data_IF_673181764905
#
_entry.id   IF_673181764905
#
_cell.length_a   1.000
_cell.length_b   1.000
_cell.length_c   1.000
_cell.angle_alpha   90.00
_cell.angle_beta   90.00
_cell.angle_gamma   90.00
#
_symmetry.space_group_name_H-M   'P 1'
#
loop_
_entity.id
_entity.type
_entity.pdbx_description
1 polymer ?
#
# COMPACT_ATOMS: atom_id res chain seq x y z
N UNK A 1 3.39 13.82 -71.02
CA UNK A 1 3.01 14.31 -69.77
C UNK A 1 2.10 14.04 -68.86
N UNK A 2 2.49 13.52 -67.92
CA UNK A 2 1.24 13.42 -66.64
C UNK A 2 1.65 14.10 -65.17
N UNK A 3 1.72 14.78 -64.79
CA UNK A 3 1.87 15.01 -62.99
C UNK A 3 1.22 14.31 -62.31
N UNK A 4 1.51 13.90 -61.08
CA UNK A 4 1.09 13.58 -60.29
C UNK A 4 2.08 14.09 -58.98
N UNK A 5 1.55 14.88 -58.35
CA UNK A 5 1.63 15.96 -57.04
C UNK A 5 1.52 15.49 -55.58
N UNK A 6 2.45 14.77 -55.01
CA UNK A 6 2.40 14.10 -53.50
C UNK A 6 1.68 14.88 -52.61
N UNK A 7 1.37 14.29 -51.69
CA UNK A 7 0.85 15.35 -50.42
C UNK A 7 0.87 14.08 -49.32
N UNK A 8 1.82 14.24 -48.25
CA UNK A 8 2.00 13.60 -46.97
C UNK A 8 1.31 14.11 -45.79
N UNK A 9 -0.16 12.91 -45.66
CA UNK A 9 -0.64 13.22 -44.29
C UNK A 9 0.20 12.93 -42.62
N UNK A 10 0.33 14.21 -42.24
CA UNK A 10 0.47 14.35 -40.80
C UNK A 10 -0.59 13.91 -39.96
N UNK A 11 -0.76 12.90 -39.23
CA UNK A 11 -1.58 12.38 -38.47
C UNK A 11 -1.24 13.36 -37.08
N UNK A 12 -1.98 14.77 -36.89
CA UNK A 12 -2.27 15.33 -35.94
C UNK A 12 -2.73 14.19 -34.71
N UNK A 13 -2.60 13.66 -33.53
CA UNK A 13 -2.81 13.63 -32.66
C UNK A 13 -3.16 14.37 -31.74
N UNK A 14 -4.74 14.44 -31.63
CA UNK A 14 -5.48 15.71 -30.80
C UNK A 14 -5.41 14.78 -29.50
N UNK A 15 -4.67 15.57 -28.38
CA UNK A 15 -4.19 15.16 -27.26
C UNK A 15 -5.85 15.56 -26.69
N UNK A 16 -6.04 13.95 -26.40
CA UNK A 16 -7.17 14.49 -25.63
C UNK A 16 -7.01 15.38 -24.69
N UNK A 17 -8.59 16.25 -23.99
CA UNK A 17 -8.09 17.37 -23.04
C UNK A 17 -8.84 16.07 -21.70
N UNK A 18 -7.84 16.01 -20.82
CA UNK A 18 -8.00 15.33 -19.45
C UNK A 18 -9.28 15.92 -18.75
N UNK A 19 -10.09 16.35 -18.97
CA UNK A 19 -11.35 17.11 -17.82
C UNK A 19 -10.88 17.00 -16.07
N UNK A 20 -10.36 17.40 -15.62
CA UNK A 20 -10.18 17.80 -14.16
C UNK A 20 -11.35 18.18 -13.60
N UNK A 21 -12.70 16.96 -13.00
CA UNK A 21 -13.76 17.41 -12.65
C UNK A 21 -13.49 18.38 -11.27
N UNK A 22 -13.59 19.75 -11.50
CA UNK A 22 -13.99 20.46 -10.43
C UNK A 22 -15.69 20.70 -10.16
N UNK A 23 -16.24 20.16 -8.75
CA UNK A 23 -17.25 19.83 -8.81
C UNK A 23 -18.52 21.41 -9.07
N UNK A 24 -19.64 21.14 -9.41
CA UNK A 24 -20.67 21.38 -9.35
C UNK A 24 -20.90 22.96 -9.63
N UNK A 25 -22.06 23.33 -10.62
CA UNK A 25 -22.79 24.92 -10.57
C UNK A 25 -23.11 25.39 -11.92
N UNK A 26 -23.70 25.49 -12.54
CA UNK A 26 -24.45 26.01 -13.61
C UNK A 26 -23.76 27.95 -13.26
N UNK A 27 -22.83 28.21 -14.24
CA UNK A 27 -22.59 29.59 -14.44
C UNK A 27 -22.54 30.15 -15.79
N UNK A 28 -23.33 31.01 -15.91
CA UNK A 28 -23.40 31.94 -17.39
C UNK A 28 -21.81 32.32 -16.86
N UNK A 29 -21.64 32.75 -18.48
CA UNK A 29 -20.33 33.42 -18.92
C UNK A 29 -20.27 35.01 -18.26
N UNK A 30 -19.18 35.37 -17.39
CA UNK A 30 -18.88 36.32 -17.10
C UNK A 30 -17.52 36.88 -17.21
N UNK A 31 -17.47 38.00 -17.97
CA UNK A 31 -16.44 38.46 -18.74
C UNK A 31 -15.24 39.22 -17.28
N UNK A 32 -14.33 38.66 -17.66
CA UNK A 32 -13.34 39.20 -16.23
C UNK A 32 -12.86 40.22 -16.73
N UNK A 33 -12.95 41.09 -15.60
CA UNK A 33 -12.56 42.60 -15.42
C UNK A 33 -10.38 42.70 -15.71
N UNK A 34 -9.79 43.40 -16.59
CA UNK A 34 -9.06 43.35 -16.76
C UNK A 34 -7.96 43.46 -16.10
N UNK A 35 -7.99 43.55 -14.75
CA UNK A 35 -7.53 43.64 -13.75
C UNK A 35 -7.32 42.07 -12.80
N UNK A 36 -8.67 41.57 -13.36
CA UNK A 36 -8.43 40.03 -12.83
C UNK A 36 -7.73 39.26 -13.84
N UNK A 37 -7.72 39.42 -14.78
CA UNK A 37 -7.02 38.50 -15.93
C UNK A 37 -5.39 39.16 -15.68
N UNK A 38 -5.01 39.97 -15.35
CA UNK A 38 -3.26 40.55 -15.21
C UNK A 38 -3.49 39.97 -13.86
N UNK A 39 -4.28 39.97 -12.62
CA UNK A 39 -3.65 38.96 -11.28
C UNK A 39 -3.53 37.66 -11.36
N UNK A 40 -4.42 36.71 -12.48
CA UNK A 40 -4.37 35.40 -12.73
C UNK A 40 -3.05 35.25 -13.30
N UNK A 41 -2.59 36.09 -14.08
CA UNK A 41 -1.48 35.82 -15.33
C UNK A 41 -0.61 36.46 -14.71
N UNK A 42 -0.27 36.95 -13.24
CA UNK A 42 0.68 37.21 -12.15
C UNK A 42 0.84 36.03 -11.77
N UNK A 43 0.06 35.20 -10.62
CA UNK A 43 -0.34 34.01 -9.96
C UNK A 43 -0.13 32.81 -10.55
N UNK A 44 -0.33 32.85 -12.29
CA UNK A 44 0.25 31.67 -12.62
C UNK A 44 1.58 31.24 -13.21
N UNK A 45 2.71 32.65 -13.81
CA UNK A 45 3.55 32.98 -13.51
C UNK A 45 4.24 32.61 -12.53
N UNK A 46 4.01 32.94 -11.15
CA UNK A 46 4.68 33.29 -9.79
C UNK A 46 4.55 30.99 -9.91
N UNK A 47 3.27 30.56 -10.00
CA UNK A 47 3.50 29.17 -9.95
C UNK A 47 4.30 28.32 -10.78
N UNK A 48 4.62 28.63 -12.19
CA UNK A 48 5.31 28.38 -12.52
C UNK A 48 6.95 28.42 -12.45
N UNK A 49 7.15 29.55 -11.74
CA UNK A 49 8.70 30.19 -11.66
C UNK A 49 8.72 29.38 -10.07
N UNK A 50 8.45 28.83 -9.22
CA UNK A 50 8.55 28.21 -7.85
C UNK A 50 8.60 26.54 -8.56
N UNK A 51 7.51 26.25 -9.45
CA UNK A 51 7.86 24.45 -9.90
C UNK A 51 9.43 24.27 -10.56
N UNK A 52 10.05 25.56 -11.44
CA UNK A 52 11.58 25.47 -12.08
C UNK A 52 12.40 25.47 -10.99
N UNK A 53 12.34 26.37 -9.89
CA UNK A 53 12.84 26.85 -8.97
C UNK A 53 13.12 25.29 -8.16
N UNK A 54 11.88 24.26 -7.81
CA UNK A 54 12.02 23.19 -7.19
C UNK A 54 12.65 22.37 -8.39
N UNK A 55 12.67 22.64 -9.69
CA UNK A 55 13.18 21.20 -10.34
C UNK A 55 15.06 21.88 -10.54
N UNK A 56 15.22 22.82 -10.49
CA UNK A 56 16.15 23.33 -10.28
C UNK A 56 17.16 22.28 -9.07
N UNK A 57 16.66 22.88 -8.36
CA UNK A 57 17.17 22.60 -6.90
C UNK A 57 17.09 20.73 -6.93
N UNK A 58 15.94 19.79 -7.41
CA UNK A 58 16.33 18.76 -7.27
C UNK A 58 17.03 18.53 -8.26
N UNK A 59 17.59 18.96 -9.65
CA UNK A 59 18.53 18.39 -10.32
C UNK A 59 20.14 18.75 -9.91
N UNK A 60 19.97 19.91 -8.95
CA UNK A 60 21.34 19.64 -8.10
C UNK A 60 21.36 18.67 -7.23
N UNK A 61 20.87 18.29 -6.49
CA UNK A 61 20.63 17.08 -5.48
C UNK A 61 20.85 15.73 -6.70
N UNK A 62 19.99 15.91 -7.29
CA UNK A 62 20.48 14.15 -8.62
C UNK A 62 22.10 14.77 -9.29
N UNK A 63 22.51 15.59 -9.34
CA UNK A 63 24.02 15.76 -10.11
C UNK A 63 24.84 15.77 -9.03
N UNK A 64 24.53 15.85 -7.37
CA UNK A 64 25.32 15.52 -6.69
C UNK A 64 25.20 13.65 -6.06
N UNK A 65 24.35 13.16 -6.89
CA UNK A 65 23.91 11.95 -6.39
C UNK A 65 23.38 11.09 -5.90
N UNK A 66 22.20 12.28 -4.81
CA UNK A 66 21.28 11.90 -4.09
C UNK A 66 20.19 11.73 -4.88
N UNK A 67 19.25 10.57 -4.55
CA UNK A 67 18.01 10.08 -5.19
C UNK A 67 16.94 11.10 -4.68
N UNK A 68 16.46 11.61 -6.03
CA UNK A 68 15.39 12.36 -5.54
C UNK A 68 14.02 11.63 -5.96
N UNK A 69 13.87 11.01 -6.67
CA UNK A 69 12.78 9.78 -7.75
C UNK A 69 12.64 8.84 -7.17
N UNK A 70 11.92 8.26 -6.22
CA UNK A 70 11.72 7.16 -5.74
C UNK A 70 11.34 5.94 -6.89
N UNK A 71 12.19 4.92 -6.52
CA UNK A 71 12.70 3.18 -7.63
C UNK A 71 13.65 4.51 -8.68
N UNK A 72 14.57 6.02 -8.85
CA UNK A 72 14.86 6.15 -9.87
C UNK A 72 16.56 6.14 -9.52
N UNK A 73 17.18 5.26 -8.57
CA UNK A 73 18.05 5.34 -7.58
C UNK A 73 18.91 4.90 -9.03
N UNK A 74 20.32 6.06 -9.26
CA UNK A 74 21.66 5.56 -9.72
C UNK A 74 21.69 6.57 -11.17
N UNK A 75 20.27 7.54 -11.60
CA UNK A 75 20.92 8.72 -12.28
C UNK A 75 21.42 10.00 -11.79
N UNK A 76 21.66 10.99 -12.65
CA UNK A 76 22.75 12.06 -12.10
C UNK A 76 21.94 13.64 -12.45
N UNK A 77 20.82 13.27 -13.00
CA UNK A 77 19.80 14.05 -13.17
C UNK A 77 18.24 14.03 -12.83
N UNK A 78 17.37 14.73 -13.02
CA UNK A 78 15.85 14.27 -12.45
C UNK A 78 15.43 13.55 -13.46
N UNK A 79 15.71 13.64 -14.70
CA UNK A 79 15.56 13.69 -15.99
C UNK A 79 15.84 11.79 -15.74
N UNK A 80 16.65 11.80 -15.40
CA UNK A 80 17.58 10.53 -15.81
C UNK A 80 16.93 9.43 -14.47
N UNK A 81 16.93 9.72 -13.29
CA UNK A 81 15.99 9.54 -12.36
C UNK A 81 14.66 8.89 -12.64
N UNK A 82 13.69 10.05 -13.62
CA UNK A 82 12.12 10.04 -13.41
C UNK A 82 12.20 8.54 -15.06
N UNK A 83 13.03 8.31 -15.80
CA UNK A 83 13.03 7.77 -16.83
C UNK A 83 13.79 5.65 -16.15
N UNK A 84 14.54 6.09 -15.15
CA UNK A 84 14.94 4.86 -14.35
C UNK A 84 13.46 4.19 -13.95
N UNK A 85 13.07 5.35 -12.67
CA UNK A 85 11.82 4.77 -11.67
C UNK A 85 10.66 4.36 -12.96
N UNK A 86 10.40 4.81 -14.29
CA UNK A 86 9.40 4.73 -15.28
C UNK A 86 10.04 3.18 -15.33
N UNK A 87 11.14 3.15 -16.05
CA UNK A 87 11.67 1.84 -16.84
C UNK A 87 11.27 1.07 -15.84
N UNK A 88 11.58 0.60 -14.62
CA UNK A 88 11.76 -0.37 -13.42
C UNK A 88 10.42 -0.35 -12.80
N UNK A 89 9.12 0.38 -13.42
CA UNK A 89 7.81 0.12 -13.22
C UNK A 89 6.99 -0.27 -13.99
N UNK A 90 7.11 -0.18 -15.23
CA UNK A 90 6.93 -0.74 -16.66
C UNK A 90 7.46 -2.10 -16.30
N UNK A 91 8.73 -2.14 -16.51
CA UNK A 91 9.65 -3.68 -16.03
C UNK A 91 9.08 -4.52 -15.05
N UNK A 92 8.36 -4.24 -14.26
CA UNK A 92 7.58 -4.42 -13.19
C UNK A 92 5.59 -4.98 -13.41
N UNK A 93 5.39 -4.11 -14.11
CA UNK A 93 4.00 -4.23 -14.71
C UNK A 93 4.24 -5.19 -15.72
N UNK A 94 4.90 -5.75 -16.40
CA UNK A 94 5.00 -6.45 -17.42
C UNK A 94 5.47 -7.74 -16.99
N UNK A 95 6.68 -7.79 -16.00
CA UNK A 95 6.62 -8.94 -15.51
C UNK A 95 5.50 -9.84 -14.61
N UNK A 96 4.78 -9.19 -14.10
CA UNK A 96 3.42 -9.15 -13.55
C UNK A 96 2.01 -9.37 -14.81
N UNK A 97 2.19 -8.98 -15.66
CA UNK A 97 1.13 -9.33 -16.88
C UNK A 97 1.95 -11.05 -17.22
N UNK A 98 3.29 -10.96 -17.63
CA UNK A 98 3.94 -12.66 -17.77
C UNK A 98 3.50 -13.40 -16.65
N UNK A 99 3.72 -13.56 -15.88
CA UNK A 99 3.60 -14.21 -14.36
C UNK A 99 2.18 -14.71 -13.96
N UNK A 100 1.35 -13.27 -13.73
CA UNK A 100 0.43 -12.95 -12.65
C UNK A 100 0.17 -13.89 -11.39
N UNK A 101 -0.50 -13.65 -10.66
CA UNK A 101 -1.29 -14.40 -9.52
C UNK A 101 -0.42 -15.37 -8.99
N UNK A 102 -0.67 -16.31 -9.70
CA UNK A 102 -0.22 -17.58 -9.45
C UNK A 102 1.68 -18.07 -9.51
N UNK A 103 2.55 -17.03 -10.88
CA UNK A 103 3.61 -17.10 -10.78
C UNK A 103 4.29 -16.20 -9.83
N UNK A 104 3.79 -15.51 -9.00
CA UNK A 104 4.30 -14.65 -7.82
C UNK A 104 3.80 -15.09 -6.88
N UNK A 105 2.68 -15.74 -6.66
CA UNK A 105 2.89 -17.09 -5.32
C UNK A 105 4.01 -18.29 -5.45
N UNK A 106 4.30 -18.83 -6.46
CA UNK A 106 5.34 -19.82 -6.64
C UNK A 106 6.66 -19.20 -6.64
N UNK A 107 7.22 -18.04 -6.97
CA UNK A 107 8.28 -17.57 -6.63
C UNK A 107 8.33 -16.95 -5.40
N UNK A 108 7.30 -16.69 -4.65
CA UNK A 108 7.57 -16.25 -3.07
C UNK A 108 7.43 -17.72 -2.15
N UNK A 109 6.91 -18.55 -2.37
CA UNK A 109 6.73 -19.82 -2.14
C UNK A 109 8.26 -20.64 -2.23
N UNK A 110 9.28 -20.84 -3.35
CA UNK A 110 10.78 -21.25 -3.56
C UNK A 110 11.48 -20.04 -3.05
N UNK A 111 11.51 -18.87 -3.00
CA UNK A 111 12.15 -17.87 -2.40
C UNK A 111 11.92 -18.22 -0.70
N UNK A 112 11.11 -18.38 0.34
CA UNK A 112 10.98 -18.52 0.94
C UNK A 112 11.30 -20.52 0.97
N UNK A 113 11.20 -21.51 0.89
CA UNK A 113 11.69 -22.46 0.71
C UNK A 113 13.06 -22.72 0.68
N UNK A 114 14.05 -21.82 -0.65
CA UNK A 114 15.31 -21.54 -0.61
C UNK A 114 15.54 -20.66 0.38
N UNK A 115 15.36 -20.10 1.37
CA UNK A 115 15.84 -19.06 2.45
C UNK A 115 15.70 -20.05 4.09
N UNK A 116 14.70 -20.66 3.73
CA UNK A 116 14.23 -21.77 4.82
C UNK A 116 15.76 -22.77 5.15
N UNK A 117 16.08 -23.49 3.96
CA UNK A 117 17.15 -24.18 3.38
C UNK A 117 18.11 -23.82 3.90
N UNK A 118 18.59 -22.60 3.44
CA UNK A 118 19.97 -21.40 3.73
C UNK A 118 20.01 -20.84 5.31
N UNK A 119 18.96 -20.94 5.94
CA UNK A 119 18.90 -20.24 6.92
C UNK A 119 18.67 -21.90 8.34
N UNK A 120 17.98 -22.76 8.06
CA UNK A 120 17.66 -24.05 8.59
C UNK A 120 16.60 -23.49 9.82
N UNK A 121 16.10 -24.48 10.65
CA UNK A 121 15.45 -24.23 11.82
C UNK A 121 15.60 -22.97 12.81
N UNK A 122 16.86 -23.07 13.01
CA UNK A 122 16.90 -22.14 14.06
C UNK A 122 17.06 -20.57 13.64
N UNK A 123 17.55 -20.69 12.60
CA UNK A 123 17.55 -18.83 12.37
C UNK A 123 16.12 -18.55 11.28
N UNK A 124 15.32 -19.28 10.89
CA UNK A 124 13.84 -19.11 10.83
C UNK A 124 13.54 -18.25 12.29
N UNK A 125 13.87 -19.24 13.39
CA UNK A 125 12.75 -18.73 14.79
C UNK A 125 13.40 -17.68 14.95
N UNK A 126 14.97 -17.46 15.33
CA UNK A 126 15.85 -16.12 15.45
C UNK A 126 14.81 -15.08 14.37
N UNK A 127 14.86 -15.45 13.13
CA UNK A 127 13.91 -14.09 12.58
C UNK A 127 12.60 -13.78 12.87
N UNK A 128 11.73 -14.60 13.10
CA UNK A 128 10.81 -14.95 13.77
C UNK A 128 10.30 -13.73 15.48
N UNK A 129 11.81 -14.22 15.94
CA UNK A 129 12.04 -13.48 16.87
C UNK A 129 12.28 -12.31 17.08
N UNK A 130 12.87 -11.72 16.16
CA UNK A 130 13.60 -10.14 15.64
C UNK A 130 12.32 -9.62 15.38
N UNK A 131 11.59 -10.08 14.27
CA UNK A 131 10.41 -9.65 14.06
C UNK A 131 9.07 -9.02 14.98
N UNK A 132 9.07 -10.57 15.84
CA UNK A 132 8.25 -10.07 17.12
C UNK A 132 8.90 -8.99 17.94
N UNK A 133 10.06 -8.82 18.34
CA UNK A 133 10.64 -7.59 18.88
C UNK A 133 10.56 -6.54 18.37
N UNK A 134 10.68 -6.12 16.82
CA UNK A 134 10.93 -5.07 16.19
C UNK A 134 9.07 -4.41 16.17
N UNK A 135 8.09 -5.53 16.09
CA UNK A 135 6.75 -5.28 16.08
C UNK A 135 6.44 -4.66 17.74
N UNK A 136 7.11 -5.58 18.86
CA UNK A 136 7.39 -5.07 20.24
C UNK A 136 7.31 -3.63 20.41
N UNK A 137 8.79 -3.19 20.02
CA UNK A 137 9.20 -2.19 19.65
C UNK A 137 8.24 -1.02 19.48
N UNK A 138 8.31 -1.00 18.06
CA UNK A 138 6.59 -0.36 17.39
C UNK A 138 5.72 0.28 17.56
N UNK A 139 5.11 -0.82 18.31
CA UNK A 139 3.59 -0.89 19.29
C UNK A 139 3.85 -0.22 20.76
N UNK A 140 4.61 -0.81 21.10
CA UNK A 140 4.39 -0.68 22.90
C UNK A 140 3.50 -1.81 23.45
N UNK A 141 3.46 -1.22 24.66
CA UNK A 141 2.40 -1.93 25.72
C UNK A 141 0.52 -1.69 25.01
N UNK A 142 0.48 -0.39 24.82
CA UNK A 142 -0.35 -0.09 24.36
C UNK A 142 -1.12 -0.33 22.66
N UNK A 143 -0.52 -0.47 21.86
CA UNK A 143 -0.28 -0.99 20.83
C UNK A 143 -1.00 -2.59 20.96
N UNK A 144 -0.17 -2.93 21.72
CA UNK A 144 -0.91 -4.84 22.02
C UNK A 144 -2.51 -4.89 22.52
N UNK A 145 -2.15 -3.72 23.75
CA UNK A 145 -3.65 -4.17 23.85
C UNK A 145 -4.62 -3.73 23.42
N UNK A 146 -4.46 -2.46 22.28
CA UNK A 146 -5.00 -1.91 21.89
C UNK A 146 -5.41 -3.25 20.42
N UNK A 147 -4.46 -3.59 19.83
CA UNK A 147 -4.71 -5.04 19.00
C UNK A 147 -5.48 -5.87 19.50
N UNK A 148 -4.98 -6.01 20.92
CA UNK A 148 -5.75 -7.46 21.85
C UNK A 148 -7.61 -7.08 21.87
N UNK A 149 -7.87 -5.75 22.20
CA UNK A 149 -9.05 -5.19 22.40
C UNK A 149 -9.76 -5.36 20.89
N UNK A 150 -9.31 -4.52 19.94
CA UNK A 150 -10.01 -4.84 18.72
C UNK A 150 -9.89 -6.71 18.07
N UNK A 151 -9.17 -7.22 18.41
CA UNK A 151 -9.23 -8.82 18.02
C UNK A 151 -10.38 -9.12 18.72
N UNK A 152 -10.92 -9.02 20.38
CA UNK A 152 -11.60 -9.46 21.07
C UNK A 152 -13.06 -9.01 20.66
N UNK A 153 -13.46 -7.29 20.29
CA UNK A 153 -14.48 -6.49 19.55
C UNK A 153 -14.49 -7.85 18.57
N UNK A 154 -14.04 -7.71 17.41
CA UNK A 154 -14.36 -8.65 16.68
C UNK A 154 -15.21 -10.21 16.48
N UNK A 155 -14.23 -10.75 17.63
CA UNK A 155 -14.55 -11.91 17.99
C UNK A 155 -15.82 -12.17 18.95
N UNK A 156 -16.41 -11.12 19.16
CA UNK A 156 -17.69 -10.57 19.63
C UNK A 156 -18.58 -10.37 19.34
N UNK A 157 -18.47 -9.93 17.96
CA UNK A 157 -19.02 -9.78 17.04
C UNK A 157 -19.45 -10.87 16.77
N UNK A 158 -18.63 -11.46 16.09
CA UNK A 158 -18.86 -13.05 15.10
C UNK A 158 -19.79 -13.88 16.00
N UNK A 159 -19.61 -13.95 17.67
CA UNK A 159 -20.20 -15.06 18.19
C UNK A 159 -21.25 -14.67 19.26
N UNK A 160 -21.80 -12.96 19.16
CA UNK A 160 -22.48 -12.43 19.95
C UNK A 160 -22.19 -12.55 21.47
N UNK A 161 -22.61 -11.86 22.26
CA UNK A 161 -22.39 -11.61 23.79
C UNK A 161 -22.35 -12.49 24.48
N UNK A 162 -23.35 -14.11 24.19
CA UNK A 162 -23.51 -15.33 24.68
C UNK A 162 -22.12 -15.94 24.62
N UNK A 163 -22.30 -16.18 23.16
CA UNK A 163 -20.67 -17.10 23.03
C UNK A 163 -19.30 -16.25 23.11
N UNK A 164 -19.07 -15.44 22.85
CA UNK A 164 -18.05 -14.69 23.62
C UNK A 164 -17.65 -14.58 25.37
N UNK A 165 -18.79 -14.56 26.06
CA UNK A 165 -19.26 -14.87 27.64
C UNK A 165 -18.79 -16.11 27.87
N UNK A 166 -19.25 -17.16 26.93
CA UNK A 166 -18.65 -18.42 27.38
C UNK A 166 -17.76 -18.68 26.98
N UNK A 167 -17.02 -17.95 25.62
CA UNK A 167 -15.63 -18.53 25.92
C UNK A 167 -14.93 -18.29 26.97
N UNK A 168 -14.98 -16.87 27.00
CA UNK A 168 -14.28 -16.37 28.66
C UNK A 168 -14.32 -17.18 29.49
N UNK A 169 -15.55 -17.46 29.88
CA UNK A 169 -15.33 -18.18 30.81
C UNK A 169 -15.09 -19.60 30.67
N UNK A 170 -14.98 -20.29 29.47
CA UNK A 170 -13.88 -21.49 29.20
C UNK A 170 -12.55 -21.38 29.83
N UNK A 171 -12.28 -20.16 28.76
CA UNK A 171 -10.87 -19.83 29.28
C UNK A 171 -10.17 -19.23 30.35
N UNK A 172 -11.61 -19.13 31.34
CA UNK A 172 -11.11 -18.90 32.67
C UNK A 172 -11.10 -19.78 33.63
N UNK A 173 -11.38 -20.88 33.01
CA UNK A 173 -11.09 -22.11 33.80
C UNK A 173 -10.09 -23.46 33.99
N UNK A 174 -8.71 -22.85 33.41
CA UNK A 174 -7.50 -23.05 32.87
C UNK A 174 -6.69 -23.02 34.34
N UNK A 175 -5.64 -23.87 35.40
CA UNK A 175 -5.10 -23.45 35.95
C UNK A 175 -4.03 -24.10 35.80
N UNK A 176 -2.73 -23.88 36.72
CA UNK A 176 -1.53 -24.07 36.74
C UNK A 176 -1.44 -25.76 35.94
N UNK A 177 -1.99 -26.37 36.77
CA UNK A 177 -1.99 -28.03 36.36
C UNK A 177 -3.05 -28.85 35.31
N UNK A 178 -4.13 -27.85 34.79
CA UNK A 178 -4.86 -28.27 33.81
C UNK A 178 -5.19 -27.37 32.85
N UNK A 179 -5.59 -27.75 32.04
CA UNK A 179 -6.06 -26.89 30.88
C UNK A 179 -7.92 -26.94 30.92
N UNK A 180 -8.44 -25.95 30.07
CA UNK A 180 -9.91 -25.36 30.62
C UNK A 180 -10.47 -26.30 29.70
N UNK A 181 -10.31 -27.17 28.82
CA UNK A 181 -10.76 -28.44 28.36
C UNK A 181 -10.88 -29.47 29.28
N UNK A 182 -9.85 -30.05 30.41
CA UNK A 182 -10.04 -31.00 31.18
C UNK A 182 -10.86 -30.46 32.51
N UNK A 183 -10.92 -29.26 33.17
CA UNK A 183 -11.51 -29.16 33.82
C UNK A 183 -12.81 -28.91 33.60
N UNK A 184 -13.82 -28.64 32.30
CA UNK A 184 -14.98 -28.94 32.31
C UNK A 184 -15.38 -30.12 31.92
N UNK A 185 -14.06 -30.62 31.31
CA UNK A 185 -14.96 -32.48 31.68
C UNK A 185 -14.94 -32.59 33.07
N UNK A 186 -14.30 -32.28 33.93
CA UNK A 186 -13.89 -32.79 35.44
C UNK A 186 -14.75 -32.38 35.94
N UNK A 187 -15.59 -31.14 36.31
CA UNK A 187 -16.65 -30.22 36.57
C UNK A 187 -18.08 -30.74 35.89
N UNK A 188 -18.25 -31.54 34.65
CA UNK A 188 -19.37 -31.31 34.25
C UNK A 188 -19.89 -30.29 33.91
N UNK A 189 -18.89 -29.27 32.87
CA UNK A 189 -19.95 -28.09 32.85
C UNK A 189 -20.21 -28.14 31.15
N UNK A 190 -21.72 -28.02 30.89
CA UNK A 190 -21.94 -28.65 29.49
C UNK A 190 -21.46 -27.08 29.24
N UNK A 191 -20.88 -27.02 28.27
CA UNK A 191 -20.26 -25.98 27.13
C UNK A 191 -20.97 -26.30 25.73
N UNK A 192 -21.50 -25.53 25.25
CA UNK A 192 -22.11 -25.49 24.29
C UNK A 192 -20.86 -25.18 22.52
N UNK A 193 -20.35 -26.05 22.25
CA UNK A 193 -19.03 -25.66 21.33
C UNK A 193 -19.40 -25.13 20.02
N UNK A 194 -20.93 -25.26 19.70
CA UNK A 194 -21.32 -24.66 18.23
C UNK A 194 -21.34 -23.38 18.75
N UNK A 195 -21.59 -22.82 19.27
CA UNK A 195 -21.43 -21.35 19.59
C UNK A 195 -19.80 -20.51 19.48
N UNK A 196 -18.92 -21.30 19.25
CA UNK A 196 -17.90 -20.63 18.87
C UNK A 196 -16.98 -20.94 17.88
N UNK A 197 -17.71 -21.74 16.84
CA UNK A 197 -17.58 -21.18 15.69
C UNK A 197 -17.98 -20.43 14.80
N UNK A 198 -17.33 -19.53 13.79
CA UNK A 198 -17.76 -18.85 12.88
C UNK A 198 -18.44 -19.48 11.99
N UNK A 199 -19.52 -18.71 11.84
CA UNK A 199 -20.94 -19.34 10.63
C UNK A 199 -19.36 -19.43 9.32
N UNK A 200 -19.74 -20.77 8.30
CA UNK A 200 -18.49 -20.52 7.46
C UNK A 200 -19.70 -20.27 5.96
#
# INVERSE_FOLDING_TARGET
MVKVQGIGDAVEIEEDEVDVVAGEGLARGRRWSHQRKKKMRGNMRLRGDIGQERRSDLEAKAKEGETVVPGGTGGKSLEAQEHLAEGRSKGGQTRKEQLGPEGYKEMGTKGGEARKEQLGTEGYKEMGSKGGEARKEQLGTEGYKEMGSKGGETRKEQLGSEGYHEMGRKGGLSTKDKSSQERVEEEGIEIDESKYRTKT
#
